data_IF_322684201743
#
_entry.id   IF_322684201743
#
_cell.length_a   1.000
_cell.length_b   1.000
_cell.length_c   1.000
_cell.angle_alpha   90.00
_cell.angle_beta   90.00
_cell.angle_gamma   90.00
#
_symmetry.space_group_name_H-M   'P 1'
#
loop_
_entity.id
_entity.type
_entity.pdbx_description
1 polymer ?
#
# COMPACT_ATOMS: atom_id res chain seq x y z
N UNK A 1 -10.46 -7.64 -31.16
CA UNK A 1 -10.93 -8.94 -29.81
C UNK A 1 -10.45 -9.86 -30.04
N UNK A 2 -10.01 -10.33 -31.24
CA UNK A 2 -8.82 -11.49 -31.75
C UNK A 2 -7.91 -11.88 -31.08
N UNK A 3 -7.25 -11.10 -30.61
CA UNK A 3 -5.91 -11.04 -29.88
C UNK A 3 -6.29 -11.51 -28.47
N UNK A 4 -7.53 -11.19 -27.70
CA UNK A 4 -7.36 -11.49 -26.61
C UNK A 4 -8.26 -12.98 -26.23
N UNK A 5 -7.54 -13.51 -25.32
CA UNK A 5 -7.82 -15.05 -25.13
C UNK A 5 -8.61 -14.80 -23.68
N UNK A 6 -8.71 -13.71 -23.14
CA UNK A 6 -9.67 -14.11 -21.36
C UNK A 6 -9.78 -12.58 -21.34
N UNK A 7 -10.59 -12.27 -20.18
CA UNK A 7 -11.12 -10.91 -19.44
C UNK A 7 -10.64 -10.92 -17.95
N UNK A 8 -9.51 -10.37 -17.43
CA UNK A 8 -9.59 -10.24 -16.07
C UNK A 8 -10.69 -9.31 -15.54
N UNK A 9 -10.76 -9.40 -13.84
CA UNK A 9 -11.54 -8.22 -13.58
C UNK A 9 -11.14 -8.35 -12.09
N UNK A 10 -10.84 -7.42 -11.07
CA UNK A 10 -10.74 -7.27 -10.04
C UNK A 10 -12.17 -7.72 -8.96
N UNK A 11 -12.59 -8.81 -8.54
CA UNK A 11 -13.55 -9.24 -7.89
C UNK A 11 -13.09 -9.06 -6.31
N UNK A 12 -12.41 -8.29 -5.51
CA UNK A 12 -12.08 -7.74 -4.36
C UNK A 12 -10.71 -7.84 -3.79
N UNK A 13 -10.52 -7.50 -2.44
CA UNK A 13 -11.33 -6.33 -1.99
C UNK A 13 -11.16 -5.15 -2.21
N UNK A 14 -12.05 -4.29 -1.84
CA UNK A 14 -12.18 -2.75 -2.35
C UNK A 14 -13.73 -2.37 -2.17
N UNK A 15 -13.92 -1.10 -2.23
CA UNK A 15 -15.06 -0.66 -2.48
C UNK A 15 -16.14 -0.95 -3.33
N UNK A 16 -17.27 -1.50 -2.63
CA UNK A 16 -18.60 -1.78 -3.10
C UNK A 16 -19.49 -1.53 -4.60
N UNK A 17 -19.59 -0.18 -4.60
CA UNK A 17 -20.05 0.21 -5.82
C UNK A 17 -19.08 0.25 -6.44
N UNK A 18 -17.94 0.57 -7.08
CA UNK A 18 -16.61 0.58 -7.86
C UNK A 18 -16.79 -0.43 -8.42
N UNK A 19 -16.63 -1.96 -7.35
CA UNK A 19 -16.03 -2.90 -7.96
C UNK A 19 -17.81 -4.14 -8.79
N UNK A 20 -18.93 -3.21 -8.45
CA UNK A 20 -20.47 -4.09 -8.86
C UNK A 20 -20.48 -3.45 -10.52
N UNK A 21 -19.78 -2.21 -10.36
CA UNK A 21 -19.59 -1.43 -11.84
C UNK A 21 -18.38 -2.54 -12.63
N UNK A 22 -17.56 -2.68 -11.95
CA UNK A 22 -16.17 -3.69 -12.82
C UNK A 22 -16.84 -4.90 -13.10
N UNK A 23 -17.66 -5.82 -11.96
CA UNK A 23 -17.90 -6.93 -12.27
C UNK A 23 -19.02 -6.84 -13.29
N UNK A 24 -20.16 -6.19 -13.68
CA UNK A 24 -20.98 -5.95 -14.48
C UNK A 24 -20.25 -5.75 -16.06
N UNK A 25 -19.05 -4.57 -16.03
CA UNK A 25 -18.29 -4.40 -17.25
C UNK A 25 -17.79 -5.84 -17.70
N UNK A 26 -17.16 -6.17 -16.83
CA UNK A 26 -16.75 -7.34 -17.39
C UNK A 26 -17.56 -8.62 -17.85
N UNK A 27 -18.32 -9.10 -17.20
CA UNK A 27 -19.53 -9.98 -17.55
C UNK A 27 -19.83 -9.35 -18.80
N UNK A 28 -20.15 -7.60 -19.27
CA UNK A 28 -20.93 -7.67 -20.64
C UNK A 28 -19.78 -7.82 -21.59
N UNK A 29 -18.37 -7.46 -21.46
CA UNK A 29 -17.38 -7.81 -22.15
C UNK A 29 -17.41 -9.52 -22.46
N UNK A 30 -17.32 -10.22 -21.52
CA UNK A 30 -17.62 -11.62 -21.79
C UNK A 30 -18.43 -12.28 -22.88
N UNK A 31 -19.56 -11.57 -22.58
CA UNK A 31 -20.61 -12.41 -23.08
C UNK A 31 -20.86 -11.99 -24.52
N UNK A 32 -20.42 -10.80 -24.56
CA UNK A 32 -20.16 -9.97 -26.02
C UNK A 32 -19.63 -10.76 -27.15
N UNK A 33 -18.26 -11.24 -26.31
CA UNK A 33 -17.19 -11.43 -27.13
C UNK A 33 -16.90 -13.00 -26.72
N UNK A 34 -17.78 -13.72 -26.46
CA UNK A 34 -17.49 -15.04 -26.12
C UNK A 34 -16.17 -15.82 -25.48
N UNK A 35 -15.45 -14.69 -24.33
CA UNK A 35 -14.34 -14.55 -24.16
C UNK A 35 -14.46 -15.33 -22.44
N UNK A 36 -13.79 -16.33 -21.97
CA UNK A 36 -13.72 -16.54 -20.30
C UNK A 36 -13.13 -15.66 -19.55
N UNK A 37 -13.81 -15.35 -18.24
CA UNK A 37 -13.82 -14.78 -17.01
C UNK A 37 -12.72 -15.12 -16.26
N UNK A 38 -11.46 -14.39 -15.89
CA UNK A 38 -10.99 -14.89 -14.24
C UNK A 38 -11.23 -13.60 -13.48
N UNK A 39 -11.22 -14.11 -11.93
CA UNK A 39 -11.83 -13.14 -10.74
C UNK A 39 -10.68 -13.09 -10.38
N UNK A 40 -10.27 -11.99 -10.52
CA UNK A 40 -8.77 -11.53 -9.41
C UNK A 40 -8.59 -10.98 -8.04
N UNK A 41 -8.29 -11.29 -7.34
CA UNK A 41 -7.76 -10.61 -5.57
C UNK A 41 -7.02 -9.49 -6.01
N UNK A 42 -7.56 -8.31 -5.78
CA UNK A 42 -6.69 -7.25 -5.65
C UNK A 42 -5.48 -7.17 -5.56
N UNK A 43 -4.85 -7.69 -4.01
CA UNK A 43 -3.75 -7.82 -3.48
C UNK A 43 -3.03 -8.08 -4.34
N UNK A 44 -3.14 -10.02 -4.59
CA UNK A 44 -2.21 -10.40 -5.52
C UNK A 44 -2.25 -9.82 -6.50
N UNK A 45 -2.81 -9.30 -7.31
CA UNK A 45 -3.06 -8.60 -8.79
C UNK A 45 -1.68 -7.52 -8.59
N UNK A 46 -1.26 -6.58 -7.04
CA UNK A 46 -0.08 -6.03 -6.67
C UNK A 46 1.02 -6.18 -6.46
N UNK A 47 0.58 -7.51 -5.76
CA UNK A 47 2.03 -9.18 -5.34
C UNK A 47 2.71 -9.41 -6.32
N UNK A 48 1.90 -9.99 -7.67
CA UNK A 48 2.30 -10.34 -8.74
C UNK A 48 2.65 -9.63 -9.76
N UNK A 49 2.47 -8.40 -10.31
CA UNK A 49 2.73 -7.76 -10.90
C UNK A 49 4.17 -6.99 -10.35
N UNK A 50 4.44 -6.81 -8.96
CA UNK A 50 5.70 -6.19 -8.03
C UNK A 50 6.65 -7.39 -8.66
N UNK A 51 6.14 -9.04 -8.20
CA UNK A 51 7.25 -9.61 -8.61
C UNK A 51 7.92 -9.58 -10.28
N UNK A 52 6.59 -9.84 -11.30
CA UNK A 52 6.93 -9.66 -12.54
C UNK A 52 8.41 -8.42 -12.83
N UNK A 53 7.91 -7.55 -12.53
CA UNK A 53 8.53 -6.10 -13.05
C UNK A 53 10.05 -6.18 -12.21
N UNK A 54 10.30 -6.66 -11.23
CA UNK A 54 11.22 -6.58 -10.57
C UNK A 54 12.26 -7.48 -9.89
N UNK A 55 11.52 -8.62 -10.65
CA UNK A 55 12.39 -9.96 -10.92
C UNK A 55 12.54 -10.56 -9.16
N UNK A 56 11.67 -10.21 -8.29
CA UNK A 56 11.69 -10.57 -6.92
C UNK A 56 11.19 -12.28 -7.07
N UNK A 57 12.13 -12.82 -6.50
CA UNK A 57 11.60 -14.46 -6.25
C UNK A 57 10.57 -15.27 -5.32
N UNK A 58 10.69 -14.64 -4.09
CA UNK A 58 10.09 -14.62 -3.38
C UNK A 58 10.03 -13.44 -1.81
N UNK A 59 10.00 -12.44 -1.86
CA UNK A 59 10.14 -11.69 -1.14
C UNK A 59 8.45 -11.36 0.28
N UNK A 60 8.92 -10.77 1.36
CA UNK A 60 7.93 -10.77 1.97
C UNK A 60 7.50 -9.10 1.64
N UNK A 61 6.35 -8.91 1.61
CA UNK A 61 5.87 -7.87 0.92
C UNK A 61 5.20 -6.74 1.86
N UNK A 62 5.60 -5.79 1.69
CA UNK A 62 5.12 -4.65 2.09
C UNK A 62 3.86 -4.21 1.33
N UNK A 63 2.33 -4.37 1.69
CA UNK A 63 1.71 -3.55 0.71
C UNK A 63 0.80 -2.69 1.24
N UNK A 64 1.34 -1.36 1.06
CA UNK A 64 0.85 -0.20 1.48
C UNK A 64 0.09 0.84 0.34
N UNK A 65 -1.70 0.44 1.16
CA UNK A 65 -2.36 1.82 -0.20
C UNK A 65 -2.84 2.82 0.91
N UNK A 66 -3.92 3.46 0.23
CA UNK A 66 -5.11 4.62 0.72
C UNK A 66 -5.78 3.60 1.66
N UNK A 67 -6.40 2.32 1.44
CA UNK A 67 -7.09 0.92 1.91
C UNK A 67 -6.51 -0.03 2.65
N UNK A 68 -5.05 -0.41 2.32
CA UNK A 68 -4.72 -1.47 2.68
C UNK A 68 -3.66 -1.04 3.56
N UNK A 69 -2.65 -1.75 5.01
CA UNK A 69 -1.30 -1.93 5.12
C UNK A 69 -1.19 -3.32 5.94
N UNK A 70 -0.46 -4.08 5.14
CA UNK A 70 -0.35 -5.57 5.65
C UNK A 70 0.79 -5.99 5.08
N UNK A 71 1.91 -6.81 5.82
CA UNK A 71 2.87 -7.42 5.87
C UNK A 71 2.57 -8.92 5.46
N UNK A 72 2.33 -9.25 4.08
CA UNK A 72 2.38 -10.50 3.56
C UNK A 72 3.50 -11.29 2.78
N UNK A 73 3.68 -12.58 3.35
CA UNK A 73 4.05 -13.71 2.42
C UNK A 73 3.77 -14.59 1.87
N UNK A 74 4.56 -15.50 0.72
CA UNK A 74 4.01 -16.63 0.26
C UNK A 74 4.57 -17.80 1.64
N UNK A 75 3.54 -18.60 1.89
CA UNK A 75 3.70 -19.97 2.20
C UNK A 75 2.56 -20.97 1.73
N UNK A 76 2.56 -22.25 1.43
CA UNK A 76 1.67 -23.61 1.08
C UNK A 76 0.85 -23.14 0.33
N UNK A 77 1.28 -22.78 -1.04
CA UNK A 77 0.31 -21.66 -1.95
C UNK A 77 -0.70 -21.16 -1.36
N UNK A 78 -0.62 -20.22 -0.64
CA UNK A 78 -1.19 -18.88 -0.31
C UNK A 78 -0.16 -17.59 0.43
N UNK A 79 -0.94 -16.60 -0.31
CA UNK A 79 -0.31 -15.68 1.12
C UNK A 79 -0.62 -15.04 1.86
N UNK A 80 -0.12 -15.60 2.91
CA UNK A 80 -0.37 -14.95 4.63
C UNK A 80 -0.06 -13.79 4.67
N UNK A 81 -0.71 -13.34 5.77
CA UNK A 81 -0.79 -12.41 6.38
C UNK A 81 0.01 -12.29 7.59
N UNK A 82 1.56 -11.68 8.11
CA UNK A 82 2.11 -11.96 9.15
C UNK A 82 1.70 -10.71 10.22
N UNK A 83 1.27 -9.41 9.50
CA UNK A 83 1.27 -8.12 10.20
C UNK A 83 0.55 -7.75 9.10
N UNK A 84 -0.42 -6.61 10.29
CA UNK A 84 -1.63 -5.44 9.61
C UNK A 84 -2.02 -4.27 10.13
N UNK A 85 -2.78 -3.54 9.84
CA UNK A 85 -3.03 -2.39 10.72
C UNK A 85 -4.38 -2.92 11.38
N UNK A 86 -4.70 -2.37 12.56
CA UNK A 86 -5.27 -2.68 13.68
C UNK A 86 -6.42 -1.86 13.38
N UNK A 87 -6.56 -0.80 12.90
CA UNK A 87 -7.10 0.19 12.44
C UNK A 87 -7.17 0.97 11.07
N UNK A 88 -6.79 1.61 10.60
CA UNK A 88 -6.82 2.61 9.62
C UNK A 88 -5.41 2.67 8.91
N UNK A 89 -5.54 2.70 7.49
CA UNK A 89 -4.33 2.17 6.53
C UNK A 89 -3.53 3.28 6.47
N UNK A 90 -2.51 3.62 6.54
CA UNK A 90 -1.28 4.55 6.47
C UNK A 90 -1.94 5.32 5.59
N UNK A 91 -2.14 4.97 3.73
CA UNK A 91 -2.70 5.87 3.04
C UNK A 91 -3.78 6.99 3.96
N UNK A 92 -4.80 5.77 4.43
CA UNK A 92 -6.09 7.00 4.81
C UNK A 92 -5.67 8.25 5.85
N UNK A 93 -4.45 7.41 6.51
CA UNK A 93 -4.01 8.12 7.41
C UNK A 93 -2.84 9.60 7.15
N UNK A 94 -2.10 9.03 5.96
CA UNK A 94 -1.85 10.51 5.44
C UNK A 94 -2.42 11.10 4.57
N UNK A 95 -3.75 11.18 3.90
CA UNK A 95 -4.99 11.41 2.97
C UNK A 95 -5.43 12.21 4.11
N UNK A 96 -6.01 11.81 5.35
CA UNK A 96 -6.45 12.98 6.35
C UNK A 96 -5.56 13.88 6.83
N UNK A 97 -4.35 13.78 7.27
CA UNK A 97 -3.30 14.44 7.50
C UNK A 97 -3.21 15.72 6.99
N UNK A 98 -2.92 15.51 5.33
CA UNK A 98 -3.31 16.21 4.61
C UNK A 98 -4.43 17.40 4.27
N UNK A 99 -5.54 16.73 4.72
CA UNK A 99 -6.03 17.61 4.52
C UNK A 99 -6.94 18.63 5.73
N UNK A 100 -6.30 18.03 6.96
CA UNK A 100 -6.15 18.68 8.00
C UNK A 100 -5.02 19.54 7.80
N UNK A 101 -3.71 19.73 7.34
CA UNK A 101 -3.10 20.75 6.67
C UNK A 101 -3.28 21.69 5.95
N UNK A 102 -4.37 21.33 4.80
CA UNK A 102 -4.84 22.22 3.89
C UNK A 102 -4.25 21.85 2.77
N UNK A 103 -3.41 20.89 2.66
CA UNK A 103 -2.22 20.32 1.59
C UNK A 103 -3.27 19.97 0.33
N UNK A 104 -2.72 20.40 -1.10
CA UNK A 104 -3.23 19.79 -2.13
C UNK A 104 -3.63 18.65 -2.26
N UNK A 105 -4.91 17.83 -2.90
CA UNK A 105 -4.86 16.57 -3.14
C UNK A 105 -4.22 16.17 -5.26
N UNK A 106 -3.77 17.16 -5.52
CA UNK A 106 -3.23 17.19 -6.37
C UNK A 106 -1.47 16.87 -6.79
N UNK A 107 -0.45 15.94 -6.84
CA UNK A 107 -0.96 15.11 -7.89
C UNK A 107 -1.34 13.76 -6.71
N UNK A 108 -0.98 13.51 -5.44
CA UNK A 108 -1.57 13.11 -4.44
C UNK A 108 -1.93 13.30 -3.36
N UNK A 109 -1.95 13.10 -2.28
CA UNK A 109 -2.23 13.79 -0.64
C UNK A 109 -0.38 13.27 0.02
N UNK A 110 -0.26 11.89 -0.57
CA UNK A 110 0.70 11.40 0.39
C UNK A 110 2.12 11.75 -0.57
N UNK A 111 2.17 12.21 -1.97
CA UNK A 111 2.47 13.05 -2.77
C UNK A 111 3.35 14.70 -2.11
N UNK A 112 2.46 15.34 -1.38
CA UNK A 112 2.33 16.64 -1.14
C UNK A 112 3.05 16.63 -0.12
N UNK A 113 2.28 15.97 0.86
CA UNK A 113 2.98 15.24 2.57
C UNK A 113 4.43 15.44 2.15
N UNK A 114 5.50 14.31 0.95
CA UNK A 114 6.34 13.91 1.00
C UNK A 114 7.61 15.06 0.39
N UNK A 115 6.70 16.21 -0.32
CA UNK A 115 7.27 17.33 -0.55
C UNK A 115 7.56 17.87 0.43
N UNK A 116 6.31 18.55 1.31
CA UNK A 116 6.26 19.40 2.69
C UNK A 116 7.19 18.62 3.59
N UNK A 117 7.67 17.46 3.77
CA UNK A 117 8.46 17.15 4.81
C UNK A 117 9.44 17.18 4.47
N UNK A 118 10.29 17.05 3.12
CA UNK A 118 11.99 17.76 2.79
C UNK A 118 12.27 18.75 3.21
N UNK A 119 11.16 19.53 3.71
CA UNK A 119 11.86 21.34 4.40
C UNK A 119 11.54 21.33 5.78
N UNK A 120 10.60 20.11 5.98
CA UNK A 120 11.11 19.72 7.94
C UNK A 120 12.42 19.59 8.23
N UNK A 121 12.69 20.22 9.60
CA UNK A 121 13.92 20.04 10.37
C UNK A 121 13.65 19.81 11.81
N UNK A 122 12.63 19.79 12.48
CA UNK A 122 12.26 18.99 13.60
C UNK A 122 11.49 17.87 14.03
N UNK A 123 11.86 16.94 14.33
CA UNK A 123 10.79 15.54 15.29
C UNK A 123 10.26 15.86 15.99
N UNK A 124 8.81 16.03 16.24
CA UNK A 124 8.11 16.32 17.21
C UNK A 124 7.84 14.62 17.94
N UNK A 125 7.22 14.13 18.91
CA UNK A 125 7.35 13.26 19.77
C UNK A 125 5.22 12.85 18.93
N UNK A 126 5.27 11.72 18.34
CA UNK A 126 4.57 11.06 17.78
C UNK A 126 4.05 9.36 18.52
N UNK A 127 3.25 9.11 19.03
CA UNK A 127 2.79 7.56 19.68
C UNK A 127 3.63 6.70 18.77
N UNK A 128 4.09 5.84 19.62
CA UNK A 128 4.99 4.41 18.54
C UNK A 128 4.15 3.56 18.57
N UNK A 129 3.03 3.10 18.19
CA UNK A 129 2.23 2.20 18.32
C UNK A 129 2.22 1.05 17.55
N UNK A 130 3.36 0.33 18.03
CA UNK A 130 3.75 -1.49 17.05
C UNK A 130 3.33 -2.21 18.18
N UNK A 131 2.67 -3.14 17.52
CA UNK A 131 2.29 -4.57 18.32
C UNK A 131 2.68 -5.75 17.78
N UNK A 132 3.64 -6.39 18.06
CA UNK A 132 4.03 -7.64 17.32
C UNK A 132 4.74 -7.48 16.18
N UNK A 133 3.75 -8.03 15.44
CA UNK A 133 4.02 -7.34 13.67
C UNK A 133 2.89 -6.13 13.32
N UNK A 134 1.64 -6.21 14.45
CA UNK A 134 0.56 -5.26 13.54
C UNK A 134 1.18 -3.39 13.87
N UNK A 135 0.68 -2.86 13.52
CA UNK A 135 0.49 -1.43 13.79
C UNK A 135 -0.93 -0.71 13.77
N UNK A 136 -0.99 0.29 14.70
CA UNK A 136 -2.12 1.14 14.95
C UNK A 136 -2.42 2.81 14.79
N UNK A 137 -2.57 3.22 13.72
CA UNK A 137 -2.56 4.52 13.22
C UNK A 137 -3.33 5.65 13.89
N UNK A 138 -4.25 5.34 14.40
CA UNK A 138 -5.80 6.38 14.70
C UNK A 138 -4.88 7.20 16.25
N UNK A 139 -4.19 6.56 16.99
CA UNK A 139 -3.73 7.35 18.12
C UNK A 139 -2.75 8.47 17.30
N UNK A 140 -1.72 8.07 16.59
CA UNK A 140 -0.76 9.30 15.92
C UNK A 140 -1.69 10.08 15.06
N UNK A 141 -2.74 9.88 14.20
CA UNK A 141 -3.74 11.17 13.33
C UNK A 141 -4.06 12.04 14.70
N UNK A 142 -4.38 11.12 15.63
CA UNK A 142 -5.32 12.16 16.15
C UNK A 142 -4.20 13.19 17.28
N UNK A 143 -3.02 12.66 17.73
CA UNK A 143 -1.85 13.43 18.74
C UNK A 143 -0.90 14.29 16.97
N UNK A 144 -1.31 13.97 16.10
CA UNK A 144 -0.54 15.06 14.79
C UNK A 144 -1.64 16.10 14.69
N UNK A 145 -2.81 15.90 14.48
CA UNK A 145 -3.65 16.78 14.57
C UNK A 145 -3.99 17.52 15.52
N UNK A 146 -4.20 17.28 16.35
CA UNK A 146 -3.64 18.28 17.79
C UNK A 146 -2.54 19.44 17.75
N UNK A 147 -1.55 18.75 17.51
CA UNK A 147 -0.26 19.21 17.17
C UNK A 147 -0.34 21.01 16.10
N UNK A 148 -1.52 20.89 15.82
CA UNK A 148 -2.37 21.73 14.29
C UNK A 148 -2.96 23.24 15.66
N UNK A 149 -3.37 22.47 16.47
CA UNK A 149 -4.07 24.04 17.45
C UNK A 149 -2.91 23.97 18.52
N UNK A 150 -1.62 23.75 18.69
CA UNK A 150 -0.72 23.99 19.57
C UNK A 150 -0.95 26.01 19.37
N UNK A 151 -0.44 26.38 20.77
CA UNK A 151 -0.12 27.54 20.32
C UNK A 151 1.33 28.05 19.30
N UNK A 152 1.96 26.88 19.47
CA UNK A 152 3.58 27.08 18.84
C UNK A 152 3.23 26.62 17.33
N UNK A 153 2.00 26.27 17.07
CA UNK A 153 2.23 26.18 15.35
C UNK A 153 2.08 27.15 14.50
N UNK A 154 2.58 27.61 13.54
CA UNK A 154 2.31 28.73 12.18
C UNK A 154 2.19 27.72 10.80
N UNK A 155 0.37 28.05 11.06
CA UNK A 155 0.65 27.37 9.40
C UNK A 155 1.19 28.25 8.12
N UNK A 156 1.75 29.55 7.98
CA UNK A 156 2.44 30.04 6.93
C UNK A 156 3.44 29.09 7.10
N UNK A 157 4.23 28.81 8.52
CA UNK A 157 5.83 28.53 8.54
C UNK A 157 6.30 29.87 9.18
N UNK A 158 5.64 31.20 9.24
CA UNK A 158 6.76 32.25 9.80
C UNK A 158 7.20 32.34 11.16
N UNK A 159 7.48 32.55 11.73
CA UNK A 159 7.68 32.92 13.45
C UNK A 159 6.88 34.35 13.56
N UNK A 160 6.25 34.55 14.79
CA UNK A 160 5.48 35.51 14.86
C UNK A 160 6.30 36.98 15.40
N UNK A 161 7.63 36.60 15.91
CA UNK A 161 8.25 37.43 16.19
C UNK A 161 10.00 36.89 15.66
N UNK A 162 10.63 37.98 15.27
CA UNK A 162 12.01 37.81 15.28
C UNK A 162 12.56 36.37 16.21
N UNK A 163 12.54 35.98 16.85
CA UNK A 163 13.35 35.35 18.13
C UNK A 163 12.29 34.30 18.40
N UNK A 164 11.25 34.11 17.68
CA UNK A 164 10.07 33.27 18.26
C UNK A 164 10.71 31.73 17.50
N UNK A 165 11.87 30.73 18.47
CA UNK A 165 12.57 30.02 17.48
C UNK A 165 11.83 28.57 18.36
N UNK A 166 10.59 28.56 19.04
CA UNK A 166 10.02 27.28 19.67
C UNK A 166 8.91 27.15 18.15
N UNK A 167 8.89 27.12 17.01
CA UNK A 167 7.50 26.76 16.51
C UNK A 167 7.57 25.83 15.98
N UNK A 168 6.17 25.37 15.26
CA UNK A 168 5.91 23.85 14.64
C UNK A 168 5.74 24.39 13.21
N UNK A 169 5.94 23.76 12.61
CA UNK A 169 5.55 23.97 11.25
C UNK A 169 4.73 22.96 10.23
N UNK A 170 4.04 22.92 9.14
CA UNK A 170 3.53 21.95 8.38
C UNK A 170 4.16 21.00 8.37
N UNK A 171 5.65 21.59 8.14
CA UNK A 171 6.75 21.11 7.56
C UNK A 171 7.49 19.72 8.38
N UNK A 172 7.58 20.14 9.74
CA UNK A 172 7.88 19.58 11.25
C UNK A 172 6.42 18.30 10.82
N UNK A 173 5.73 19.08 11.12
CA UNK A 173 4.76 17.57 11.16
C UNK A 173 4.86 16.20 10.15
N UNK A 174 4.74 17.14 8.74
CA UNK A 174 4.83 16.36 7.83
C UNK A 174 5.75 14.86 8.07
N UNK A 175 7.25 15.97 8.10
CA UNK A 175 8.70 15.17 8.75
C UNK A 175 8.57 13.80 9.50
N UNK A 176 7.92 14.92 10.21
CA UNK A 176 7.69 13.84 12.03
C UNK A 176 6.61 12.53 11.60
N UNK A 177 5.61 12.76 10.80
CA UNK A 177 4.83 11.65 10.72
C UNK A 177 5.11 10.21 9.62
N UNK A 178 6.10 10.98 8.75
CA UNK A 178 6.68 10.09 7.65
C UNK A 178 7.91 9.53 8.40
N UNK A 179 8.61 10.36 9.36
CA UNK A 179 9.94 9.35 9.95
C UNK A 179 9.19 8.58 11.10
N UNK A 180 8.44 8.38 11.57
CA UNK A 180 7.20 7.95 12.79
C UNK A 180 6.83 6.71 11.73
N UNK A 181 6.00 6.74 11.01
CA UNK A 181 4.84 5.73 10.28
C UNK A 181 5.52 4.85 9.46
N UNK A 182 7.04 5.21 8.79
CA UNK A 182 7.73 4.78 8.32
C UNK A 182 8.56 3.93 8.84
N UNK A 183 8.90 4.43 9.97
CA UNK A 183 9.94 3.50 10.75
C UNK A 183 8.67 2.23 12.05
N UNK A 184 7.51 2.59 11.70
CA UNK A 184 7.10 1.05 12.21
C UNK A 184 7.05 0.05 10.83
N UNK A 185 6.45 0.14 10.04
CA UNK A 185 6.15 -0.32 8.64
C UNK A 185 7.34 -1.01 8.33
N UNK A 186 8.86 -0.52 8.42
CA UNK A 186 9.68 -0.93 8.13
C UNK A 186 10.44 -1.98 9.35
N UNK A 187 10.10 -1.83 11.25
CA UNK A 187 9.96 -2.44 11.85
C UNK A 187 9.31 -4.07 11.89
N UNK A 188 8.16 -3.64 11.61
CA UNK A 188 7.09 -5.12 11.09
C UNK A 188 7.39 -5.58 10.30
N UNK A 189 7.90 -5.00 8.96
CA UNK A 189 8.44 -5.86 8.12
C UNK A 189 9.78 -6.66 8.47
N UNK A 190 10.34 -6.16 9.03
CA UNK A 190 12.07 -6.40 9.48
C UNK A 190 11.38 -7.70 10.42
N UNK A 191 10.28 -7.44 11.23
CA UNK A 191 10.08 -8.67 12.22
C UNK A 191 9.51 -9.74 11.60
N UNK A 192 8.92 -9.65 10.21
CA UNK A 192 8.77 -10.65 9.22
C UNK A 192 9.40 -10.93 8.28
N UNK A 193 10.57 -10.47 7.96
CA UNK A 193 11.36 -11.33 7.38
C UNK A 193 12.21 -11.66 8.18
N UNK A 194 13.08 -11.65 9.58
CA UNK A 194 13.55 -12.31 10.26
C UNK A 194 12.18 -13.39 10.57
N UNK A 195 11.14 -13.62 10.55
CA UNK A 195 10.11 -14.72 11.13
C UNK A 195 10.61 -15.77 9.83
N UNK A 196 10.62 -15.36 8.57
CA UNK A 196 10.61 -16.48 7.56
C UNK A 196 12.09 -16.77 7.00
N UNK A 197 12.92 -16.14 7.40
CA UNK A 197 14.40 -16.00 6.82
C UNK A 197 14.19 -15.34 5.37
N UNK A 198 13.29 -14.89 4.92
CA UNK A 198 13.49 -13.91 3.46
C UNK A 198 14.53 -12.49 4.03
N UNK A 199 15.55 -12.94 2.81
CA UNK A 199 16.07 -11.22 2.22
C UNK A 199 15.25 -10.77 1.32
N UNK A 200 14.87 -10.75 0.53
CA UNK A 200 13.87 -10.30 -0.14
C UNK A 200 13.08 -9.35 0.25
N UNK A 201 12.72 -7.73 0.12
CA UNK A 201 11.43 -7.00 0.36
C UNK A 201 11.13 -6.48 -0.48
N UNK A 202 9.59 -6.73 -1.12
CA UNK A 202 8.95 -5.98 -2.29
C UNK A 202 8.09 -4.83 -1.24
N UNK A 203 8.16 -3.87 -1.77
CA UNK A 203 6.92 -2.59 -1.80
C UNK A 203 6.08 -2.37 -2.69
N UNK A 204 4.69 -2.44 -2.51
CA UNK A 204 3.92 -2.47 -3.35
C UNK A 204 2.42 -1.68 -2.56
N UNK A 205 1.25 -1.10 -3.45
CA UNK A 205 0.81 0.07 -3.09
C UNK A 205 1.36 1.16 -3.80
N UNK A 206 0.14 2.36 -3.60
CA UNK A 206 0.62 3.72 -3.93
C UNK A 206 1.20 4.40 -3.08
N UNK A 207 1.39 4.16 -1.55
CA UNK A 207 2.28 4.83 -0.65
C UNK A 207 3.62 4.39 -0.59
N UNK A 208 3.82 3.22 -1.53
CA UNK A 208 5.04 2.26 -1.35
C UNK A 208 5.88 3.23 -2.48
N UNK A 209 5.09 4.22 -3.50
CA UNK A 209 6.15 4.86 -4.09
C UNK A 209 6.60 6.45 -3.31
N UNK A 210 6.50 5.98 -2.05
CA UNK A 210 6.98 7.24 -1.24
C UNK A 210 9.05 6.81 -0.84
N UNK A 211 9.76 7.91 -1.74
CA UNK A 211 11.07 7.93 -1.74
C UNK A 211 11.65 7.73 -0.60
N UNK A 212 10.97 8.35 0.81
CA UNK A 212 11.76 8.00 1.92
C UNK A 212 11.43 6.67 2.57
N UNK A 213 10.04 6.44 2.26
CA UNK A 213 9.87 5.10 3.17
C UNK A 213 10.82 3.69 1.98
N UNK A 214 11.26 3.98 1.10
CA UNK A 214 11.74 2.91 0.37
C UNK A 214 13.32 3.63 0.84
N UNK A 215 14.08 4.32 1.22
CA UNK A 215 15.06 4.56 1.19
C UNK A 215 15.31 3.82 2.94
N UNK A 216 14.55 4.13 3.58
CA UNK A 216 14.49 3.27 4.92
C UNK A 216 14.15 2.32 5.04
N UNK A 217 12.99 1.23 4.02
CA UNK A 217 13.53 0.25 3.90
C UNK A 217 15.04 -0.90 3.03
N UNK A 218 15.84 0.32 2.29
CA UNK A 218 16.68 -0.12 1.82
C UNK A 218 17.58 -0.41 2.53
N UNK A 219 17.77 0.63 3.71
CA UNK A 219 18.71 0.34 4.76
C UNK A 219 18.82 -0.75 5.79
N UNK A 220 17.32 -0.94 5.96
CA UNK A 220 17.20 -2.15 6.69
C UNK A 220 17.52 -3.08 5.94
N UNK A 221 17.07 -3.67 4.65
CA UNK A 221 17.25 -4.24 3.90
C UNK A 221 18.89 -4.56 3.75
N UNK A 222 19.40 -3.85 3.59
CA UNK A 222 21.31 -4.20 3.08
C UNK A 222 21.98 -4.23 4.67
N UNK A 223 21.48 -3.98 5.64
CA UNK A 223 21.88 -3.97 6.95
C UNK A 223 21.48 -5.89 7.24
N UNK A 224 20.88 -6.17 6.76
CA UNK A 224 20.61 -7.86 6.89
C UNK A 224 21.31 -8.48 5.78
N UNK A 225 21.69 -8.15 5.03
CA UNK A 225 22.36 -8.87 4.15
C UNK A 225 21.14 -9.33 2.79
N UNK A 226 20.31 -8.44 2.84
CA UNK A 226 18.85 -8.73 1.27
C UNK A 226 18.84 -7.57 0.73
N UNK A 227 17.65 -7.07 -0.14
CA UNK A 227 17.40 -6.56 -1.39
C UNK A 227 15.76 -5.70 -0.99
N UNK A 228 15.66 -4.46 -1.64
CA UNK A 228 14.38 -4.27 -1.43
C UNK A 228 14.36 -3.67 -2.96
N UNK A 229 13.35 -4.89 -3.27
CA UNK A 229 12.14 -4.59 -4.75
C UNK A 229 11.14 -3.92 -4.60
N UNK A 230 11.54 -2.25 -5.36
CA UNK A 230 10.41 -1.58 -5.19
C UNK A 230 10.18 -0.56 -6.60
N UNK A 231 8.98 -0.07 -6.79
CA UNK A 231 8.74 0.21 -8.41
C UNK A 231 7.75 1.48 -7.78
N UNK A 232 8.28 2.51 -9.53
CA UNK A 232 7.52 4.10 -9.09
C UNK A 232 6.07 3.92 -9.56
N UNK A 233 5.61 4.60 -9.74
CA UNK A 233 4.29 4.92 -9.61
C UNK A 233 3.48 4.30 -10.98
N UNK A 234 3.77 3.81 -12.01
CA UNK A 234 3.12 3.35 -13.05
C UNK A 234 2.84 1.89 -12.76
N UNK A 235 3.39 0.81 -12.05
CA UNK A 235 2.93 -0.06 -11.15
C UNK A 235 2.88 -0.28 -10.18
N UNK A 236 3.14 0.62 -8.94
CA UNK A 236 3.02 0.44 -7.45
C UNK A 236 1.34 0.97 -7.22
N UNK A 237 0.38 1.76 -8.14
CA UNK A 237 -0.40 2.12 -8.51
C UNK A 237 -1.95 1.35 -8.67
N UNK A 238 -2.72 1.47 -8.74
CA UNK A 238 -4.21 0.65 -8.94
C UNK A 238 -3.41 0.58 -10.56
N UNK A 239 -3.64 -0.48 -10.50
CA UNK A 239 -3.59 -0.27 -12.83
C UNK A 239 -4.27 -1.40 -13.19
N UNK A 240 -4.84 -1.65 -14.54
CA UNK A 240 -5.61 -2.64 -15.00
C UNK A 240 -4.71 -3.79 -15.52
N UNK A 241 -3.29 -3.53 -15.98
CA UNK A 241 -2.42 -4.37 -16.01
C UNK A 241 -1.75 -5.34 -15.22
N UNK A 242 -1.75 -5.16 -13.84
CA UNK A 242 -1.77 -5.95 -12.36
C UNK A 242 -2.66 -7.22 -12.55
N UNK A 243 -4.26 -6.48 -12.81
CA UNK A 243 -5.01 -7.28 -12.79
C UNK A 243 -5.23 -8.52 -14.27
N UNK A 244 -4.64 -7.65 -15.02
CA UNK A 244 -4.44 -8.81 -16.41
C UNK A 244 -3.38 -9.93 -16.10
N UNK A 245 -2.26 -9.56 -15.30
CA UNK A 245 -0.97 -10.15 -15.20
C UNK A 245 -1.44 -11.42 -13.94
N UNK A 246 -1.79 -11.21 -13.04
CA UNK A 246 -2.65 -12.10 -12.22
C UNK A 246 -3.95 -12.65 -12.32
N UNK A 247 -4.45 -12.43 -13.32
CA UNK A 247 -5.12 -13.03 -13.98
C UNK A 247 -4.61 -13.87 -15.41
N UNK A 248 -3.67 -13.89 -15.97
CA UNK A 248 -2.92 -14.60 -17.12
C UNK A 248 -2.22 -15.70 -16.18
N UNK A 249 -1.83 -15.57 -15.32
CA UNK A 249 -1.05 -16.66 -14.27
C UNK A 249 -1.75 -17.46 -13.54
N UNK A 250 -3.22 -17.44 -13.75
CA UNK A 250 -4.86 -18.38 -12.80
C UNK A 250 -5.19 -18.93 -14.00
N UNK A 251 -5.34 -18.00 -15.20
CA UNK A 251 -5.64 -18.48 -16.31
C UNK A 251 -4.58 -19.82 -17.44
N UNK A 252 -3.53 -19.44 -16.93
CA UNK A 252 -2.54 -20.54 -17.46
C UNK A 252 -2.45 -21.97 -16.80
N UNK A 253 -3.14 -22.12 -15.55
CA UNK A 253 -3.25 -22.79 -14.72
C UNK A 253 -4.66 -24.01 -15.59
N UNK A 254 -5.55 -23.34 -16.36
CA UNK A 254 -6.74 -23.54 -16.53
C UNK A 254 -8.09 -22.95 -15.91
N UNK A 255 -7.96 -22.00 -14.60
CA UNK A 255 -8.40 -21.56 -13.67
C UNK A 255 -9.52 -20.67 -14.49
N UNK A 256 -10.54 -20.55 -14.59
CA UNK A 256 -11.98 -19.61 -15.09
C UNK A 256 -12.99 -19.27 -14.35
N UNK A 257 -13.61 -18.33 -14.37
CA UNK A 257 -15.10 -18.22 -13.38
C UNK A 257 -16.12 -18.28 -14.57
N UNK A 258 -17.05 -19.00 -13.83
CA UNK A 258 -17.93 -19.47 -14.27
C UNK A 258 -19.28 -17.95 -14.22
N UNK A 259 -19.80 -17.39 -15.49
CA UNK A 259 -20.71 -16.35 -14.94
C UNK A 259 -21.61 -16.44 -14.17
N UNK A 260 -22.09 -16.94 -13.35
CA UNK A 260 -23.05 -17.38 -11.65
C UNK A 260 -22.14 -17.22 -10.72
N UNK A 261 -20.61 -17.17 -11.09
CA UNK A 261 -19.99 -17.09 -9.69
C UNK A 261 -19.05 -15.73 -10.27
N UNK A 262 -18.81 -15.13 -11.02
CA UNK A 262 -18.20 -13.44 -11.09
C UNK A 262 -18.89 -12.62 -10.43
N UNK A 263 -18.89 -12.69 -9.12
CA UNK A 263 -19.26 -11.71 -8.08
C UNK A 263 -18.49 -10.87 -7.86
N UNK A 264 -18.42 -10.02 -7.23
CA UNK A 264 -17.57 -8.94 -6.29
C UNK A 264 -17.47 -9.38 -4.58
N UNK A 265 -16.83 -8.86 -4.08
CA UNK A 265 -16.75 -8.91 -2.33
C UNK A 265 -15.77 -7.77 -1.75
N UNK A 266 -16.31 -7.28 -0.83
CA UNK A 266 -15.25 -6.34 0.10
C UNK A 266 -14.37 -6.98 0.91
N UNK A 267 -14.73 -7.94 0.89
CA UNK A 267 -13.81 -9.01 1.84
C UNK A 267 -13.09 -9.72 1.60
N UNK A 268 -12.13 -9.76 0.69
CA UNK A 268 -11.44 -10.53 -0.37
C UNK A 268 -9.81 -10.83 0.30
N UNK A 269 -10.17 -11.77 1.26
CA UNK A 269 -8.51 -11.98 2.18
C UNK A 269 -7.69 -12.78 0.90
N UNK A 270 -6.64 -11.91 1.06
CA UNK A 270 -5.48 -12.61 0.52
C UNK A 270 -4.73 -13.70 0.33
N UNK A 271 -5.15 -14.69 1.71
CA UNK A 271 -4.68 -15.56 2.24
C UNK A 271 -5.88 -16.89 1.79
N UNK A 272 -7.18 -16.49 1.37
CA UNK A 272 -8.35 -17.31 0.76
C UNK A 272 -7.49 -17.09 -0.67
N UNK A 273 -6.93 -16.72 -1.48
CA UNK A 273 -6.60 -17.16 -2.35
C UNK A 273 -5.47 -17.69 -3.10
N UNK A 274 -5.68 -19.32 -3.54
CA UNK A 274 -5.00 -20.35 -3.50
C UNK A 274 -4.47 -20.01 -4.95
N UNK A 275 -2.84 -19.81 -4.93
CA UNK A 275 -1.96 -19.51 -5.96
C UNK A 275 -1.29 -20.75 -6.53
N UNK A 276 -1.81 -21.49 -7.37
CA UNK A 276 -1.59 -22.21 -8.47
C UNK A 276 -0.25 -22.70 -9.40
N UNK A 277 0.25 -21.06 -9.52
CA UNK A 277 1.06 -21.16 -10.62
C UNK A 277 2.67 -20.43 -9.58
N UNK A 278 3.14 -21.01 -8.45
CA UNK A 278 3.70 -21.09 -7.77
C UNK A 278 4.30 -22.34 -7.21
N UNK A 279 5.48 -22.65 -7.38
CA UNK A 279 6.01 -23.84 -6.35
C UNK A 279 6.59 -23.89 -5.01
#
# INVERSE_FOLDING_TARGET
MSDLDCICYTKGPGMGAPLQSVALIARTLSLLYDKPLVAVNHCVGHIEMGREITGAKNPVVLYVSGGNTQVIAYSRQCYRIFGETLDIAVGNCLDRFARVLNLSNSPSPGFNIEQEAKRGKRLVHLPYATKGMDVSLSGILTVIEAFTQDKRFRPDGKPKFPYDHDIITPADLCFSLQETVFAMLVEITERAMAHIGSKEVLIVGGVGCNERLQEMMGVMARERGGQLFATDERFCIDNGIMIAQAGLLSFRMGLTTPLGKSTCTQRFRTDQVFVSWRA
#
